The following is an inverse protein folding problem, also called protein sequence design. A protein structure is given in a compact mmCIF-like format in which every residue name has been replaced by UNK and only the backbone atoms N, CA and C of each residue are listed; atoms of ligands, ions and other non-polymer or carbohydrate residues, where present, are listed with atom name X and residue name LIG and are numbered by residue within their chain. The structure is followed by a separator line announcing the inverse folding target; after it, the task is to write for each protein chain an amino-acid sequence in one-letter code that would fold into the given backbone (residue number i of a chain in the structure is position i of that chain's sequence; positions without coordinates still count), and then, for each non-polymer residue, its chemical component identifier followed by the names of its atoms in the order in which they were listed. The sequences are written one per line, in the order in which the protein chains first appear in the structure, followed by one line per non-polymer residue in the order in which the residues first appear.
data_IF_489701572125
#
_entry.id   IF_489701572125
#
_cell.length_a   1.000
_cell.length_b   1.000
_cell.length_c   1.000
_cell.angle_alpha   90.00
_cell.angle_beta   90.00
_cell.angle_gamma   90.00
#
_symmetry.space_group_name_H-M   'P 1'
#
loop_
_entity.id
_entity.type
_entity.pdbx_description
1 polymer ?
#
# COMPACT_ATOMS: atom_id res chain seq x y z
N UNK A 1 54.61 -8.98 -41.96
CA UNK A 1 54.41 -7.86 -42.46
C UNK A 1 53.57 -7.19 -43.48
N UNK A 2 52.25 -6.97 -43.72
CA UNK A 2 51.56 -6.37 -44.55
C UNK A 2 51.13 -5.09 -43.54
N UNK A 3 50.90 -3.88 -43.64
CA UNK A 3 50.41 -2.76 -43.40
C UNK A 3 49.18 -2.51 -44.27
N UNK A 4 47.82 -2.27 -43.93
CA UNK A 4 46.63 -2.09 -44.41
C UNK A 4 46.39 -0.09 -44.25
N UNK A 5 46.48 0.13 -45.14
CA UNK A 5 46.41 1.69 -45.28
C UNK A 5 45.04 1.85 -45.38
N UNK A 6 44.90 2.67 -44.19
CA UNK A 6 42.93 2.74 -43.70
C UNK A 6 42.85 4.52 -45.20
N UNK A 7 41.82 4.25 -45.71
CA UNK A 7 41.44 5.47 -46.19
C UNK A 7 40.06 6.03 -46.01
N UNK A 8 40.05 7.77 -46.47
CA UNK A 8 39.44 8.06 -45.42
C UNK A 8 37.72 8.66 -46.15
N UNK A 9 37.24 8.17 -44.88
CA UNK A 9 35.77 8.66 -45.53
C UNK A 9 35.15 9.72 -45.86
N UNK A 10 34.16 9.58 -47.02
CA UNK A 10 33.55 10.96 -47.32
C UNK A 10 32.08 11.41 -46.57
N UNK A 11 32.75 12.61 -46.26
CA UNK A 11 31.38 13.79 -45.50
C UNK A 11 30.12 13.63 -46.30
N UNK A 12 28.81 12.84 -45.91
CA UNK A 12 27.96 13.21 -46.45
C UNK A 12 27.25 13.99 -45.78
N UNK A 13 26.81 15.11 -46.58
CA UNK A 13 26.09 16.30 -46.42
C UNK A 13 24.45 15.92 -45.94
N UNK A 14 24.25 15.98 -44.95
CA UNK A 14 22.80 15.62 -44.33
C UNK A 14 22.24 16.72 -44.30
N UNK A 15 21.08 16.85 -45.38
CA UNK A 15 20.17 17.81 -45.95
C UNK A 15 19.06 17.71 -44.83
N UNK A 16 18.79 18.95 -43.89
CA UNK A 16 17.99 18.92 -43.07
C UNK A 16 16.57 18.79 -43.46
N UNK A 17 15.64 18.00 -43.34
CA UNK A 17 14.60 18.17 -43.34
C UNK A 17 13.43 19.02 -42.73
N UNK A 18 13.04 20.11 -43.47
CA UNK A 18 12.13 20.55 -41.95
C UNK A 18 10.92 19.86 -41.95
N UNK A 19 10.75 19.37 -40.68
CA UNK A 19 9.31 18.58 -40.17
C UNK A 19 8.52 20.06 -39.49
N UNK A 20 7.51 19.39 -40.50
CA UNK A 20 6.66 20.84 -40.15
C UNK A 20 5.58 20.70 -38.84
N UNK A 21 5.18 21.63 -38.21
CA UNK A 21 4.57 21.43 -36.95
C UNK A 21 3.21 20.67 -36.77
N UNK A 22 3.42 19.50 -36.10
CA UNK A 22 1.89 18.81 -35.51
C UNK A 22 1.11 20.05 -34.86
N UNK A 23 0.10 20.47 -35.60
CA UNK A 23 -0.72 21.05 -35.00
C UNK A 23 -1.74 19.93 -34.04
N UNK A 24 -1.87 19.67 -33.00
CA UNK A 24 -3.21 18.71 -32.07
C UNK A 24 -3.26 19.74 -30.71
N UNK A 25 -3.52 20.59 -31.20
CA UNK A 25 -4.08 21.71 -29.90
C UNK A 25 -5.74 20.70 -29.35
N UNK A 26 -5.65 19.85 -28.81
CA UNK A 26 -6.17 18.93 -27.50
C UNK A 26 -5.94 19.61 -26.46
N UNK A 27 -7.30 20.51 -26.05
CA UNK A 27 -6.98 20.84 -24.96
C UNK A 27 -6.51 19.58 -23.74
N UNK A 28 -5.85 19.51 -22.92
CA UNK A 28 -5.18 18.74 -22.14
C UNK A 28 -5.93 19.50 -21.20
N UNK A 29 -7.37 18.58 -20.62
CA UNK A 29 -7.90 18.32 -19.21
C UNK A 29 -6.88 18.87 -18.23
N UNK A 30 -6.73 19.72 -17.35
CA UNK A 30 -5.97 19.96 -16.07
C UNK A 30 -5.55 18.56 -15.59
N UNK A 31 -4.55 17.90 -15.06
CA UNK A 31 -4.30 17.03 -14.42
C UNK A 31 -4.98 16.26 -13.61
N UNK A 32 -5.64 17.11 -13.02
CA UNK A 32 -6.21 16.77 -11.56
C UNK A 32 -7.42 16.71 -11.86
N UNK A 33 -7.93 16.87 -12.84
CA UNK A 33 -9.49 16.29 -13.17
C UNK A 33 -9.54 14.63 -13.95
N UNK A 34 -8.04 14.28 -14.43
CA UNK A 34 -8.31 12.85 -14.91
C UNK A 34 -9.07 11.99 -13.85
N UNK A 35 -9.97 11.10 -13.53
CA UNK A 35 -10.31 10.01 -13.24
C UNK A 35 -9.36 8.60 -12.67
N UNK A 36 -8.66 8.15 -13.98
CA UNK A 36 -7.57 7.64 -14.18
C UNK A 36 -6.61 7.90 -12.85
N UNK A 37 -6.24 9.07 -12.36
CA UNK A 37 -5.05 9.51 -11.26
C UNK A 37 -5.70 9.78 -10.02
N UNK A 38 -6.90 9.39 -10.05
CA UNK A 38 -7.97 9.44 -8.37
C UNK A 38 -7.19 8.64 -7.58
N UNK A 39 -6.77 8.91 -6.39
CA UNK A 39 -6.29 7.69 -5.11
C UNK A 39 -7.76 7.12 -5.01
N UNK A 40 -7.30 5.80 -4.91
CA UNK A 40 -7.87 4.66 -4.04
C UNK A 40 -6.99 3.86 -3.32
N UNK A 41 -8.24 3.50 -2.20
CA UNK A 41 -7.51 2.18 -1.62
C UNK A 41 -7.28 1.15 -2.11
N UNK A 42 -6.51 0.52 -2.25
CA UNK A 42 -6.17 -1.13 -3.01
C UNK A 42 -6.64 -2.00 -2.30
N UNK A 43 -6.32 -2.07 -1.12
CA UNK A 43 -6.29 -3.00 0.04
C UNK A 43 -5.75 -2.38 1.78
N UNK A 44 -6.95 -3.03 2.79
CA UNK A 44 -6.58 -2.99 3.97
C UNK A 44 -5.94 -4.01 4.29
N UNK A 45 -4.78 -4.29 5.00
CA UNK A 45 -4.17 -5.16 5.86
C UNK A 45 -4.08 -5.06 6.99
N UNK A 46 -4.82 -5.88 8.04
CA UNK A 46 -4.86 -6.05 9.27
C UNK A 46 -4.29 -7.19 9.73
N UNK A 47 -3.80 -6.88 10.90
CA UNK A 47 -2.29 -7.52 11.45
C UNK A 47 -2.33 -7.76 13.41
N UNK A 48 -1.98 -8.55 13.81
CA UNK A 48 -2.43 -9.12 15.14
C UNK A 48 -1.21 -9.99 15.19
N UNK A 49 0.56 -9.17 16.23
CA UNK A 49 1.21 -10.02 16.02
C UNK A 49 0.97 -10.65 18.29
N UNK A 50 0.91 -11.95 18.53
CA UNK A 50 1.06 -12.27 19.14
C UNK A 50 2.24 -12.52 20.15
N UNK A 51 2.93 -12.77 19.46
CA UNK A 51 4.78 -13.38 19.46
C UNK A 51 4.70 -14.83 20.05
N UNK A 52 3.40 -15.47 20.41
CA UNK A 52 3.90 -17.07 20.29
C UNK A 52 2.60 -17.89 19.83
N UNK A 53 2.78 -19.02 20.02
CA UNK A 53 2.05 -20.01 19.35
C UNK A 53 1.06 -20.72 19.99
N UNK A 54 -0.43 -21.14 19.51
CA UNK A 54 -1.16 -21.41 20.40
C UNK A 54 -2.77 -21.03 20.55
N UNK A 55 -3.20 -20.84 21.63
CA UNK A 55 -4.55 -20.83 21.99
C UNK A 55 -4.76 -19.39 22.16
N UNK A 56 -3.69 -18.38 22.35
CA UNK A 56 -3.55 -16.89 22.42
C UNK A 56 -3.63 -16.45 21.31
N UNK A 57 -2.82 -17.28 20.24
CA UNK A 57 -2.72 -17.24 18.43
C UNK A 57 -4.71 -16.97 17.43
N UNK A 58 -4.63 -18.53 18.28
CA UNK A 58 -6.34 -18.77 17.66
C UNK A 58 -7.51 -17.82 18.09
N UNK A 59 -7.49 -16.98 19.28
CA UNK A 59 -8.37 -16.00 19.68
C UNK A 59 -8.08 -15.09 19.11
N UNK A 60 -7.13 -14.56 18.44
CA UNK A 60 -6.46 -13.25 17.83
C UNK A 60 -7.58 -13.61 16.25
N UNK A 61 -6.96 -14.65 15.88
CA UNK A 61 -7.91 -14.65 15.07
C UNK A 61 -9.55 -14.80 14.83
N UNK A 62 -10.51 -15.12 15.80
CA UNK A 62 -11.48 -14.98 16.10
C UNK A 62 -11.54 -13.62 16.03
N UNK A 63 -10.92 -12.59 16.51
CA UNK A 63 -11.04 -10.81 16.31
C UNK A 63 -11.15 -10.73 14.90
N UNK A 64 -10.08 -11.14 14.15
CA UNK A 64 -9.90 -10.40 12.94
C UNK A 64 -11.26 -11.19 11.98
N UNK A 65 -11.80 -12.49 12.14
CA UNK A 65 -12.85 -12.89 12.00
C UNK A 65 -14.03 -12.26 11.89
N UNK A 66 -14.60 -11.58 13.01
CA UNK A 66 -15.67 -10.99 13.86
C UNK A 66 -15.75 -9.73 12.90
N UNK A 67 -14.15 -8.81 12.42
CA UNK A 67 -13.99 -7.56 11.95
C UNK A 67 -13.98 -7.76 10.47
N UNK A 68 -13.59 -8.65 9.84
CA UNK A 68 -13.61 -8.87 8.32
C UNK A 68 -14.47 -10.07 8.43
N UNK A 69 -15.16 -10.80 8.64
CA UNK A 69 -15.23 -12.15 8.23
C UNK A 69 -15.44 -13.05 7.29
N UNK A 70 -13.28 -13.07 7.28
CA UNK A 70 -13.01 -14.01 6.32
C UNK A 70 -11.53 -14.36 7.91
N UNK A 71 -11.71 -15.62 7.33
CA UNK A 71 -11.14 -16.71 7.71
C UNK A 71 -9.42 -15.83 7.59
N UNK A 72 -8.40 -15.54 9.01
CA UNK A 72 -7.29 -14.98 8.80
C UNK A 72 -6.56 -16.09 8.47
N UNK A 73 -4.99 -15.78 7.97
CA UNK A 73 -4.17 -16.64 7.48
C UNK A 73 -3.15 -16.17 8.92
N UNK A 74 -2.33 -17.58 9.74
CA UNK A 74 -1.44 -17.22 10.51
C UNK A 74 0.50 -17.02 9.56
N UNK A 75 0.69 -16.20 9.86
CA UNK A 75 2.40 -16.30 9.82
C UNK A 75 3.05 -16.59 10.80
N UNK A 76 4.33 -17.28 10.08
CA UNK A 76 5.60 -17.75 10.85
C UNK A 76 6.37 -17.02 10.73
N UNK A 77 7.22 -17.18 12.26
CA UNK A 77 8.72 -16.26 12.33
C UNK A 77 9.87 -16.99 11.41
N UNK A 78 10.34 -15.79 10.71
CA UNK A 78 11.32 -16.24 10.01
C UNK A 78 12.42 -16.69 10.54
N UNK A 79 12.97 -16.01 11.54
CA UNK A 79 14.38 -16.41 12.28
C UNK A 79 13.78 -15.96 13.76
N UNK A 80 14.90 -17.16 14.65
CA UNK A 80 14.89 -17.44 15.96
C UNK A 80 15.25 -16.04 16.49
N UNK A 81 14.34 -15.62 17.67
CA UNK A 81 14.74 -14.21 18.19
C UNK A 81 14.62 -14.67 19.80
N UNK A 82 15.85 -15.01 20.74
CA UNK A 82 15.90 -15.67 21.95
C UNK A 82 15.16 -14.63 22.81
N UNK A 83 15.59 -13.61 22.56
CA UNK A 83 14.89 -12.49 23.30
C UNK A 83 13.51 -12.22 23.22
N UNK A 84 12.85 -12.48 22.41
CA UNK A 84 11.37 -12.48 22.35
C UNK A 84 10.78 -14.04 22.70
N UNK A 85 12.04 -15.14 22.67
CA UNK A 85 11.59 -16.18 22.91
C UNK A 85 10.65 -16.95 21.50
N UNK A 86 10.94 -16.44 20.26
CA UNK A 86 10.50 -16.82 18.81
C UNK A 86 11.17 -17.83 18.42
N UNK A 87 10.92 -19.20 18.07
CA UNK A 87 11.36 -19.98 17.25
C UNK A 87 11.23 -19.70 15.86
N UNK A 88 12.09 -20.07 15.53
CA UNK A 88 11.92 -20.42 13.25
C UNK A 88 10.91 -21.54 13.32
N UNK A 89 9.97 -20.67 11.99
CA UNK A 89 8.65 -21.51 11.48
C UNK A 89 7.46 -21.42 12.46
N UNK A 90 7.79 -20.59 13.92
CA UNK A 90 6.39 -20.90 14.84
C UNK A 90 5.60 -19.68 14.78
N UNK A 91 4.40 -20.14 14.11
CA UNK A 91 3.37 -19.33 14.08
C UNK A 91 3.13 -18.07 15.67
N UNK A 92 3.38 -17.28 14.99
CA UNK A 92 3.36 -16.03 16.09
C UNK A 92 2.68 -14.64 15.69
N UNK A 93 1.72 -14.86 14.42
CA UNK A 93 0.69 -13.33 14.11
C UNK A 93 -0.29 -13.73 13.18
N UNK A 94 -1.37 -13.41 12.72
CA UNK A 94 -2.60 -13.77 12.30
C UNK A 94 -2.59 -12.16 11.33
N UNK A 95 -3.34 -12.36 10.02
CA UNK A 95 -3.53 -11.40 9.44
C UNK A 95 -4.41 -11.87 8.47
N UNK A 96 -5.32 -10.45 8.01
CA UNK A 96 -6.41 -10.51 7.11
C UNK A 96 -6.29 -9.35 6.36
N UNK A 97 -6.37 -9.45 4.95
CA UNK A 97 -6.69 -8.97 4.05
C UNK A 97 -7.85 -8.83 3.37
N UNK A 98 -8.26 -6.44 3.31
CA UNK A 98 -9.86 -6.68 2.77
C UNK A 98 -9.75 -5.39 1.67
N UNK A 99 -10.29 -5.90 1.04
CA UNK A 99 -10.74 -4.98 -0.33
C UNK A 99 -11.74 -4.50 -0.62
N UNK A 100 -12.33 -3.18 -1.40
CA UNK A 100 -13.21 -2.86 -1.64
C UNK A 100 -14.03 -1.88 -0.61
N UNK A 101 -15.52 -2.03 -1.18
CA UNK A 101 -16.14 -1.12 0.45
C UNK A 101 -15.84 -1.16 1.84
N UNK A 102 -16.07 -2.31 2.01
CA UNK A 102 -15.40 -3.03 3.34
C UNK A 102 -14.55 -2.72 4.37
N UNK A 103 -13.49 -2.12 3.40
CA UNK A 103 -11.23 -2.09 3.65
C UNK A 103 -11.99 -0.55 3.95
N UNK A 104 -12.81 0.29 3.28
CA UNK A 104 -13.44 1.59 3.76
C UNK A 104 -13.89 1.91 5.11
N UNK A 105 -15.17 1.05 5.12
CA UNK A 105 -16.08 0.86 6.57
C UNK A 105 -14.92 0.88 7.54
N UNK A 106 -14.37 -0.49 7.62
CA UNK A 106 -13.55 -0.69 8.64
C UNK A 106 -12.39 0.24 8.68
N UNK A 107 -11.84 1.12 7.61
CA UNK A 107 -10.82 1.81 8.12
C UNK A 107 -10.86 3.10 8.64
N UNK A 108 -12.45 3.39 8.47
CA UNK A 108 -13.00 4.57 9.25
C UNK A 108 -13.56 4.55 10.27
N UNK A 109 -13.72 3.48 11.11
CA UNK A 109 -14.20 2.34 12.07
C UNK A 109 -12.91 3.06 12.81
N UNK A 110 -11.12 2.52 12.47
CA UNK A 110 -10.25 2.96 12.91
C UNK A 110 -9.26 3.97 13.35
N UNK A 111 -9.91 4.98 12.04
CA UNK A 111 -10.01 6.12 12.26
C UNK A 111 -10.96 7.10 13.60
N UNK A 112 -11.64 6.54 13.64
CA UNK A 112 -12.45 7.05 14.79
C UNK A 112 -11.98 6.90 15.81
N UNK A 113 -11.50 5.95 16.13
CA UNK A 113 -10.70 5.75 17.37
C UNK A 113 -9.82 6.79 17.50
N UNK A 114 -8.72 7.18 16.02
CA UNK A 114 -7.68 7.75 16.21
C UNK A 114 -8.15 9.14 16.51
N UNK A 115 -9.32 9.29 16.34
CA UNK A 115 -9.83 10.97 16.55
C UNK A 115 -9.45 11.38 14.68
N UNK A 116 -9.39 10.41 13.71
CA UNK A 116 -8.80 11.36 12.81
C UNK A 116 -7.71 12.25 12.77
N UNK A 117 -6.82 11.69 13.88
CA UNK A 117 -5.19 12.55 14.20
C UNK A 117 -4.37 11.70 13.06
N UNK A 118 -3.48 11.68 12.46
CA UNK A 118 -2.39 10.29 12.41
C UNK A 118 -1.03 11.37 12.14
N UNK A 119 0.00 10.83 12.66
CA UNK A 119 1.35 11.27 12.46
C UNK A 119 2.08 11.47 11.04
N UNK A 120 3.20 12.47 10.71
CA UNK A 120 3.25 12.79 9.24
C UNK A 120 4.47 11.13 8.98
N UNK A 121 4.92 10.84 10.33
CA UNK A 121 5.48 9.28 10.27
C UNK A 121 4.78 8.27 9.69
N UNK A 122 3.72 8.41 10.01
CA UNK A 122 2.39 7.11 9.84
C UNK A 122 2.38 6.99 8.21
N UNK A 123 3.26 8.05 7.26
CA UNK A 123 2.64 7.89 5.81
C UNK A 123 3.97 7.43 5.13
N UNK A 124 4.05 6.46 4.18
CA UNK A 124 5.46 6.28 4.24
C UNK A 124 5.72 7.42 2.72
N UNK A 125 7.09 7.31 1.79
CA UNK A 125 7.50 7.43 0.80
C UNK A 125 6.65 7.07 -0.76
N UNK A 126 6.00 5.57 -0.42
CA UNK A 126 5.53 5.16 -1.61
C UNK A 126 4.06 5.39 -1.07
N UNK A 127 3.10 6.37 -0.96
CA UNK A 127 2.02 6.75 -0.07
C UNK A 127 1.33 5.73 0.15
N UNK A 128 1.93 5.06 1.37
CA UNK A 128 0.79 3.76 1.94
C UNK A 128 0.66 4.83 3.37
N UNK A 129 0.03 4.37 4.01
CA UNK A 129 0.21 4.63 5.84
C UNK A 129 -0.31 3.58 6.58
N UNK A 130 -0.10 3.59 7.83
CA UNK A 130 -0.64 2.75 8.95
C UNK A 130 -0.71 3.58 10.30
N UNK A 131 -1.65 2.61 11.05
CA UNK A 131 -1.59 3.00 12.50
C UNK A 131 -2.01 1.88 13.00
N UNK A 132 -1.83 1.85 14.13
CA UNK A 132 -2.53 0.86 15.66
C UNK A 132 -3.19 0.92 16.37
N UNK A 133 -4.03 0.19 16.70
CA UNK A 133 -4.82 0.41 17.88
C UNK A 133 -4.96 -0.57 18.85
N UNK A 134 -4.94 -0.20 19.71
CA UNK A 134 -4.20 -0.55 21.27
C UNK A 134 -5.61 -2.02 21.79
N UNK A 135 -6.70 -1.24 21.39
CA UNK A 135 -7.99 -2.35 21.98
C UNK A 135 -8.79 -2.81 21.20
N UNK A 136 -9.37 -4.02 20.53
CA UNK A 136 -10.34 -4.47 19.48
C UNK A 136 -11.26 -3.70 19.71
N UNK A 137 -11.68 -3.59 21.07
CA UNK A 137 -13.29 -3.43 21.88
C UNK A 137 -13.76 -1.77 21.05
N UNK A 138 -12.53 -1.13 21.26
CA UNK A 138 -12.80 0.21 20.68
C UNK A 138 -13.05 0.39 19.06
N UNK A 139 -13.20 -0.63 18.11
CA UNK A 139 -13.70 -0.57 16.81
C UNK A 139 -15.20 -1.25 16.57
N UNK A 140 -15.57 -1.18 18.45
CA UNK A 140 -17.44 -1.63 17.84
C UNK A 140 -17.54 -2.89 17.61
N UNK A 141 -16.29 -3.95 18.09
CA UNK A 141 -16.52 -5.46 18.74
C UNK A 141 -16.77 -5.55 19.84
N UNK A 142 -17.97 -6.55 19.98
CA UNK A 142 -18.56 -7.07 21.50
C UNK A 142 -17.43 -7.88 22.22
N UNK A 143 -17.07 -7.30 23.14
CA UNK A 143 -15.74 -8.12 24.46
C UNK A 143 -16.80 -9.19 24.14
N UNK A 144 -15.46 -10.08 24.20
CA UNK A 144 -15.86 -11.40 24.83
C UNK A 144 -14.95 -12.36 25.96
N UNK A 145 -15.10 -12.25 27.18
CA UNK A 145 -14.16 -12.34 28.17
C UNK A 145 -13.37 -13.26 27.87
N UNK A 146 -13.31 -14.53 27.35
CA UNK A 146 -12.84 -15.67 26.59
C UNK A 146 -11.53 -15.35 25.19
N UNK A 147 -11.86 -14.42 24.58
CA UNK A 147 -11.14 -13.97 23.55
C UNK A 147 -9.90 -13.13 24.60
N UNK A 148 -10.14 -11.82 25.39
CA UNK A 148 -9.70 -11.38 25.73
C UNK A 148 -8.92 -10.07 25.00
N UNK A 149 -8.29 -8.85 25.53
CA UNK A 149 -8.35 -7.76 24.43
C UNK A 149 -6.62 -8.40 23.58
N UNK A 150 -6.89 -8.09 22.62
CA UNK A 150 -6.12 -7.13 21.59
C UNK A 150 -5.36 -6.18 20.76
N UNK A 151 -4.69 -5.78 20.65
CA UNK A 151 -4.05 -4.73 19.58
C UNK A 151 -3.81 -5.19 18.76
N UNK A 152 -4.31 -4.32 17.36
CA UNK A 152 -3.92 -4.41 16.31
C UNK A 152 -3.25 -3.48 15.28
N UNK A 153 -3.18 -3.73 14.04
CA UNK A 153 -1.96 -3.37 12.96
C UNK A 153 -3.23 -2.94 11.86
N UNK A 154 -3.53 -1.40 11.75
CA UNK A 154 -4.00 -1.46 10.27
C UNK A 154 -3.02 -1.43 9.04
N UNK A 155 -3.03 -1.44 7.90
CA UNK A 155 -1.62 -0.74 6.98
C UNK A 155 -2.98 -0.50 5.73
N UNK A 156 -2.74 0.07 5.05
CA UNK A 156 -3.66 0.79 4.24
C UNK A 156 -2.57 0.89 2.68
N UNK A 157 -2.55 0.16 1.87
CA UNK A 157 -2.28 0.49 0.34
C UNK A 157 -3.23 1.15 -0.56
N UNK A 158 -2.24 2.68 -0.78
CA UNK A 158 -2.72 3.21 -1.96
C UNK A 158 -2.50 2.63 -3.28
N UNK A 159 -3.27 2.96 -4.09
CA UNK A 159 -3.48 2.69 -5.67
C UNK A 159 -3.69 4.07 -6.68
N UNK A 160 -3.14 3.80 -7.86
CA UNK A 160 -4.21 4.80 -8.29
C UNK A 160 -4.69 3.71 -10.09
N UNK A 161 -5.13 3.96 -10.96
CA UNK A 161 -5.58 2.76 -11.98
C UNK A 161 -4.23 2.75 -12.55
N UNK A 162 -4.57 1.49 -13.21
CA UNK A 162 -3.31 0.94 -14.02
C UNK A 162 -2.10 0.69 -12.98
N UNK A 163 -2.16 0.61 -11.83
CA UNK A 163 -1.08 -0.39 -11.17
C UNK A 163 -0.58 -2.02 -11.21
N UNK A 164 -1.99 -2.89 -12.20
CA UNK A 164 -1.50 -3.73 -12.08
C UNK A 164 -0.46 -3.95 -13.27
N UNK A 165 -0.06 -3.19 -14.13
CA UNK A 165 1.41 -3.07 -14.82
C UNK A 165 2.43 -3.66 -14.30
N UNK A 166 2.34 -3.28 -13.18
CA UNK A 166 3.90 -3.72 -12.11
C UNK A 166 3.43 -5.33 -11.50
N UNK A 167 2.38 -5.99 -11.78
CA UNK A 167 1.94 -6.84 -10.89
C UNK A 167 1.22 -8.29 -12.31
N UNK A 168 1.06 -7.60 -13.10
CA UNK A 168 1.00 -9.00 -14.68
C UNK A 168 1.95 -9.40 -15.24
N UNK A 169 1.35 -10.83 -15.50
CA UNK A 169 2.62 -11.99 -15.80
C UNK A 169 2.63 -11.28 -17.16
N UNK A 170 2.19 -10.89 -18.28
CA UNK A 170 2.71 -10.07 -19.54
C UNK A 170 3.06 -8.98 -19.34
N UNK A 171 3.91 -8.58 -20.59
CA UNK A 171 4.44 -7.15 -20.36
C UNK A 171 4.27 -6.55 -19.20
N UNK A 172 5.43 -7.21 -18.09
CA UNK A 172 5.32 -6.43 -17.08
C UNK A 172 6.33 -5.26 -16.94
N UNK A 173 5.89 -4.20 -16.91
CA UNK A 173 6.77 -2.77 -16.60
C UNK A 173 7.01 -2.01 -15.41
N UNK A 174 7.52 -1.31 -14.92
CA UNK A 174 7.64 -0.09 -13.80
C UNK A 174 6.55 0.56 -13.94
N UNK A 175 5.67 1.30 -13.12
CA UNK A 175 4.85 2.16 -12.91
C UNK A 175 5.23 3.49 -13.52
N UNK A 176 4.64 4.41 -14.14
CA UNK A 176 5.57 5.47 -14.65
C UNK A 176 5.44 6.47 -13.59
N UNK A 177 5.75 7.41 -13.83
CA UNK A 177 6.20 8.84 -12.40
C UNK A 177 5.07 9.59 -12.21
N UNK A 178 3.95 9.76 -13.64
CA UNK A 178 2.33 10.47 -12.51
C UNK A 178 1.68 9.35 -11.94
N UNK A 179 1.77 8.14 -12.28
CA UNK A 179 0.73 6.99 -11.48
C UNK A 179 1.42 6.82 -10.11
N UNK A 180 2.72 7.12 -9.70
CA UNK A 180 3.07 6.93 -8.42
C UNK A 180 1.91 7.69 -7.42
N UNK A 181 2.33 6.86 -6.34
CA UNK A 181 1.50 7.36 -5.16
C UNK A 181 2.25 8.03 -4.45
N UNK A 182 2.55 8.89 -4.02
CA UNK A 182 3.57 9.73 -3.27
C UNK A 182 2.87 10.19 -1.69
N UNK A 183 3.81 10.64 -0.83
CA UNK A 183 3.49 10.68 0.33
C UNK A 183 2.18 12.21 0.28
N UNK A 184 2.78 13.34 0.11
CA UNK A 184 2.12 14.58 0.32
C UNK A 184 0.72 14.00 -0.63
N UNK A 185 0.41 13.06 -1.74
CA UNK A 185 -0.57 13.09 -2.72
C UNK A 185 -1.65 12.28 -1.47
N UNK A 186 -1.17 11.18 -0.87
CA UNK A 186 -1.79 10.64 0.18
C UNK A 186 -2.22 11.40 1.26
N UNK A 187 -1.62 12.25 1.53
CA UNK A 187 -1.68 13.24 2.95
C UNK A 187 -2.98 14.02 2.62
N UNK A 188 -2.69 14.72 1.41
CA UNK A 188 -4.10 15.79 0.50
C UNK A 188 -5.41 14.95 0.51
N UNK A 189 -5.09 13.46 0.34
CA UNK A 189 -6.40 12.83 -0.45
C UNK A 189 -6.77 12.35 1.69
N UNK A 190 -5.66 12.19 2.19
CA UNK A 190 -6.42 11.71 4.00
C UNK A 190 -7.37 13.19 3.97
N UNK A 191 -6.88 14.30 4.13
CA UNK A 191 -7.42 15.58 4.83
C UNK A 191 -8.77 15.62 3.27
N UNK A 192 -8.35 15.31 2.73
CA UNK A 192 -10.06 15.72 1.82
C UNK A 192 -11.01 14.64 2.04
N UNK A 193 -10.83 13.39 2.18
CA UNK A 193 -11.67 12.40 2.17
C UNK A 193 -12.14 12.34 3.66
N UNK A 194 -11.01 12.17 4.43
CA UNK A 194 -11.50 12.24 6.26
C UNK A 194 -11.77 13.43 6.89
N UNK A 195 -11.56 14.75 6.24
CA UNK A 195 -11.11 16.18 7.25
C UNK A 195 -9.95 15.48 8.76
N UNK A 196 -9.04 14.82 8.21
CA UNK A 196 -8.26 14.44 9.14
C UNK A 196 -6.74 15.83 8.95
N UNK A 197 -7.04 15.48 10.81
CA UNK A 197 -5.53 16.05 11.02
C UNK A 197 -4.53 15.51 11.03
N UNK A 198 -3.03 15.90 10.24
CA UNK A 198 -1.60 15.40 10.47
C UNK A 198 -0.64 16.46 11.17
N UNK A 199 -0.24 15.91 12.13
CA UNK A 199 1.02 16.17 12.86
C UNK A 199 1.98 15.81 12.87
#
# INVERSE_FOLDING_TARGET
KGQRQRMPGKKGDKKGSKTAPKAAGGVKKPKEENSMRALKIEKLCLNICVGESGDRLMRAGKVLEALTRQKPISSKARYTVRTFGIRRNEKISCHCTVRGPKAEEILERGLKVKEYELKKGNFSNTGNFGFGVDEHIDLNIRYDPSIGISGLDFFIVMSRAGHRVARRRRAQTKIGPSQRCSKEATQKWFQTKYEGVIR
#
